data_IF_795690210520
#
_entry.id   IF_795690210520
#
_cell.length_a   1.000
_cell.length_b   1.000
_cell.length_c   1.000
_cell.angle_alpha   90.00
_cell.angle_beta   90.00
_cell.angle_gamma   90.00
#
_symmetry.space_group_name_H-M   'P 1'
#
loop_
_entity.id
_entity.type
_entity.pdbx_description
1 polymer ?
#
# COMPACT_ATOMS: atom_id res chain seq x y z
N UNK A 1 -18.80 38.84 30.86
CA UNK A 1 -19.33 37.80 29.08
C UNK A 1 -18.16 37.64 28.53
N UNK A 2 -17.94 36.63 28.64
CA UNK A 2 -16.31 36.21 28.21
C UNK A 2 -16.63 35.89 26.94
N UNK A 3 -15.52 36.37 25.95
CA UNK A 3 -15.55 36.02 24.46
C UNK A 3 -15.47 34.66 23.73
N UNK A 4 -16.29 34.41 22.98
CA UNK A 4 -15.59 33.43 22.11
C UNK A 4 -15.41 34.22 21.30
N UNK A 5 -14.35 34.10 20.69
CA UNK A 5 -13.76 34.56 19.33
C UNK A 5 -13.28 32.94 18.63
N UNK A 6 -14.38 33.15 17.07
CA UNK A 6 -14.51 32.43 16.15
C UNK A 6 -13.58 31.10 15.64
N UNK A 7 -13.22 29.99 15.82
CA UNK A 7 -12.23 29.05 15.17
C UNK A 7 -12.57 30.00 13.77
N UNK A 8 -11.66 30.64 13.06
CA UNK A 8 -11.44 30.94 11.53
C UNK A 8 -10.83 30.08 11.16
N UNK A 9 -11.56 29.09 10.09
CA UNK A 9 -10.55 27.79 9.32
C UNK A 9 -9.82 28.31 8.35
N UNK A 10 -8.30 28.15 8.42
CA UNK A 10 -7.40 28.06 7.66
C UNK A 10 -7.88 28.11 6.10
N UNK A 11 -8.96 28.50 4.91
CA UNK A 11 -8.54 28.55 4.17
C UNK A 11 -8.28 29.24 2.84
N UNK A 12 -7.54 29.58 3.94
CA UNK A 12 -6.92 30.89 3.14
C UNK A 12 -5.74 30.44 1.37
N UNK A 13 -4.91 31.02 0.11
CA UNK A 13 -4.66 30.31 -0.04
C UNK A 13 -3.46 29.05 0.10
N UNK A 14 -2.70 29.44 1.13
CA UNK A 14 -1.00 28.70 1.64
C UNK A 14 -2.39 27.18 2.23
N UNK A 15 -3.69 27.30 3.06
CA UNK A 15 -4.21 26.43 3.32
C UNK A 15 -4.80 25.40 2.45
N UNK A 16 -5.28 26.05 1.22
CA UNK A 16 -5.55 25.14 -0.02
C UNK A 16 -4.26 24.10 -0.85
N UNK A 17 -3.29 25.32 -0.36
CA UNK A 17 -2.07 24.46 -1.10
C UNK A 17 -1.42 23.32 0.03
N UNK A 18 -1.12 23.83 1.03
CA UNK A 18 -1.12 22.72 2.33
C UNK A 18 -2.35 21.53 2.47
N UNK A 19 -3.31 21.56 1.60
CA UNK A 19 -4.30 20.03 1.27
C UNK A 19 -3.90 20.18 0.56
N UNK A 20 -3.52 20.63 -0.99
CA UNK A 20 -3.53 19.84 -2.18
C UNK A 20 -1.75 18.83 -2.01
N UNK A 21 -0.74 19.56 -0.87
CA UNK A 21 0.30 18.72 -0.71
C UNK A 21 -0.40 17.53 -0.07
N UNK A 22 -0.95 17.25 0.78
CA UNK A 22 -1.61 16.03 1.38
C UNK A 22 -2.13 15.32 0.75
N UNK A 23 -2.99 15.65 -0.67
CA UNK A 23 -3.38 14.91 -1.31
C UNK A 23 -2.67 14.13 -2.33
N UNK A 24 -1.50 14.78 -2.50
CA UNK A 24 -0.61 14.46 -3.46
C UNK A 24 0.35 13.19 -2.61
N UNK A 25 0.79 13.74 -1.81
CA UNK A 25 1.00 12.46 -0.85
C UNK A 25 0.20 11.24 -0.87
N UNK A 26 -0.38 11.42 -0.58
CA UNK A 26 -1.56 10.00 -0.45
C UNK A 26 -1.44 9.32 -1.90
N UNK A 27 -1.45 10.03 -2.73
CA UNK A 27 -1.98 9.48 -4.34
C UNK A 27 -0.20 8.90 -4.44
N UNK A 28 0.62 9.28 -4.14
CA UNK A 28 2.15 8.62 -4.09
C UNK A 28 2.64 7.77 -3.38
N UNK A 29 1.10 7.63 -1.94
CA UNK A 29 1.82 6.38 -1.12
C UNK A 29 0.84 5.00 -1.67
N UNK A 30 -0.34 5.70 -2.30
CA UNK A 30 -1.11 4.39 -3.23
C UNK A 30 -0.58 3.73 -4.07
N UNK A 31 0.28 4.43 -4.93
CA UNK A 31 1.17 4.24 -6.00
C UNK A 31 2.42 3.33 -5.77
N UNK A 32 3.03 3.68 -4.69
CA UNK A 32 4.04 3.22 -3.79
C UNK A 32 3.77 1.34 -3.35
N UNK A 33 2.35 1.37 -2.54
CA UNK A 33 1.87 0.48 -2.77
C UNK A 33 1.32 -0.43 -3.64
N UNK A 34 0.87 -0.28 -5.16
CA UNK A 34 0.39 -0.69 -5.82
C UNK A 34 2.22 -1.11 -6.53
N UNK A 35 2.58 -0.43 -6.74
CA UNK A 35 4.19 -1.01 -6.97
C UNK A 35 4.68 -2.19 -6.32
N UNK A 36 4.61 -2.20 -5.11
CA UNK A 36 4.77 -3.62 -4.33
C UNK A 36 4.35 -4.71 -5.00
N UNK A 37 2.53 -4.59 -4.66
CA UNK A 37 1.66 -5.66 -5.18
C UNK A 37 1.97 -5.65 -6.34
N UNK A 38 2.74 -5.06 -7.17
CA UNK A 38 2.98 -5.80 -8.54
C UNK A 38 4.33 -6.43 -8.75
N UNK A 39 5.25 -5.76 -8.06
CA UNK A 39 6.30 -6.72 -7.53
C UNK A 39 5.94 -8.45 -6.67
N UNK A 40 5.63 -7.88 -5.55
CA UNK A 40 5.23 -9.43 -5.24
C UNK A 40 4.23 -10.52 -6.13
N UNK A 41 3.46 -9.85 -6.94
CA UNK A 41 3.09 -10.81 -7.68
C UNK A 41 3.59 -11.03 -9.04
N UNK A 42 5.06 -10.92 -9.44
CA UNK A 42 5.59 -10.99 -10.24
C UNK A 42 6.48 -12.19 -9.93
N UNK A 43 6.99 -11.75 -8.62
CA UNK A 43 8.10 -12.54 -7.51
C UNK A 43 6.95 -14.21 -7.61
N UNK A 44 5.92 -14.11 -6.94
CA UNK A 44 4.79 -15.63 -6.93
C UNK A 44 4.71 -16.39 -8.08
N UNK A 45 4.82 -15.78 -9.22
CA UNK A 45 4.47 -15.95 -10.72
C UNK A 45 6.07 -16.88 -10.78
N UNK A 46 7.36 -16.45 -10.47
CA UNK A 46 8.63 -16.93 -10.53
C UNK A 46 8.77 -18.25 -9.56
N UNK A 47 8.24 -18.22 -8.45
CA UNK A 47 8.01 -19.33 -7.49
C UNK A 47 7.13 -20.17 -8.00
N UNK A 48 6.11 -20.23 -8.33
CA UNK A 48 5.05 -21.17 -9.24
C UNK A 48 5.95 -21.64 -10.14
N UNK A 49 6.61 -20.85 -11.11
CA UNK A 49 7.37 -21.53 -12.52
C UNK A 49 8.20 -22.62 -11.89
N UNK A 50 8.97 -22.41 -10.77
CA UNK A 50 9.69 -23.02 -9.99
C UNK A 50 9.43 -24.35 -9.80
N UNK A 51 8.40 -24.53 -9.13
CA UNK A 51 7.51 -25.67 -8.49
C UNK A 51 7.16 -26.38 -9.50
N UNK A 52 6.01 -26.25 -10.87
CA UNK A 52 5.64 -27.13 -11.76
C UNK A 52 7.09 -27.21 -12.35
N UNK A 53 8.20 -27.06 -12.73
CA UNK A 53 9.54 -27.30 -13.46
C UNK A 53 10.28 -28.13 -12.38
N UNK A 54 10.09 -28.40 -11.26
CA UNK A 54 10.57 -29.58 -10.20
C UNK A 54 9.72 -30.75 -9.92
N UNK A 55 10.35 -31.99 -10.18
CA UNK A 55 9.97 -33.24 -10.13
C UNK A 55 9.31 -33.45 -8.89
N UNK A 56 9.71 -32.62 -7.97
CA UNK A 56 9.22 -32.88 -6.51
C UNK A 56 9.26 -31.00 -6.07
N UNK A 57 8.43 -30.78 -5.37
CA UNK A 57 8.45 -29.78 -4.98
C UNK A 57 8.88 -29.89 -3.07
N UNK A 58 9.48 -28.54 -3.53
CA UNK A 58 10.92 -28.11 -2.28
C UNK A 58 10.38 -27.86 -1.24
N UNK A 59 10.67 -27.87 0.11
CA UNK A 59 10.35 -27.11 1.35
C UNK A 59 9.97 -25.37 1.64
N UNK A 60 11.28 -25.19 0.95
CA UNK A 60 11.65 -23.50 0.45
C UNK A 60 11.00 -23.17 -0.20
N UNK A 61 10.54 -23.87 -1.41
CA UNK A 61 9.61 -22.88 -2.02
C UNK A 61 8.26 -22.85 -1.86
N UNK A 62 7.51 -24.00 -0.87
CA UNK A 62 6.24 -23.79 -0.32
C UNK A 62 6.29 -22.42 0.69
N UNK A 63 7.30 -22.16 1.30
CA UNK A 63 7.98 -21.57 2.75
C UNK A 63 7.80 -20.00 1.83
N UNK A 64 8.28 -19.58 1.09
CA UNK A 64 8.20 -18.70 0.06
C UNK A 64 7.32 -18.18 -1.11
N UNK A 65 6.32 -19.14 -1.11
CA UNK A 65 4.93 -18.84 -1.66
C UNK A 65 3.95 -18.44 -0.43
N UNK A 66 4.09 -19.13 0.59
CA UNK A 66 3.09 -18.72 1.56
C UNK A 66 3.27 -17.08 1.93
N UNK A 67 4.52 -17.14 2.38
CA UNK A 67 5.60 -16.01 2.54
C UNK A 67 5.03 -14.43 1.99
N UNK A 68 5.18 -14.79 -0.18
CA UNK A 68 4.38 -13.81 -0.50
C UNK A 68 3.18 -13.64 -0.69
N UNK A 69 2.16 -15.19 -0.04
CA UNK A 69 1.00 -14.89 -0.33
C UNK A 69 0.48 -13.60 0.47
N UNK A 70 0.98 -14.17 2.09
CA UNK A 70 0.89 -13.41 2.95
C UNK A 70 1.23 -12.15 3.16
N UNK A 71 1.92 -11.84 2.60
CA UNK A 71 2.57 -9.84 2.26
C UNK A 71 1.59 -9.26 1.04
N UNK A 72 1.56 -9.95 0.24
CA UNK A 72 -0.09 -9.44 -1.00
C UNK A 72 -1.49 -8.86 -0.16
N UNK A 73 -1.69 -10.27 0.68
CA UNK A 73 -2.53 -9.81 1.62
C UNK A 73 -2.63 -8.99 2.59
N UNK A 74 -1.42 -8.62 2.90
CA UNK A 74 -1.35 -7.50 3.99
C UNK A 74 -1.35 -6.07 3.35
N UNK A 75 -0.79 -5.84 2.37
CA UNK A 75 -0.52 -4.98 1.25
C UNK A 75 -1.65 -4.38 0.95
N UNK A 76 -2.52 -5.33 0.52
CA UNK A 76 -3.79 -5.01 -0.55
C UNK A 76 -4.81 -4.70 1.58
N UNK A 77 -4.80 -5.07 2.13
CA UNK A 77 -5.78 -4.66 3.21
C UNK A 77 -5.08 -3.24 3.63
N UNK A 78 -3.66 -3.00 3.57
CA UNK A 78 -3.15 -1.91 4.16
C UNK A 78 -4.09 -0.71 3.13
N UNK A 79 -3.71 -0.71 1.70
CA UNK A 79 -4.09 0.04 0.59
C UNK A 79 -5.57 0.18 0.95
N UNK A 80 -6.65 -0.83 0.84
CA UNK A 80 -7.53 -0.81 1.06
C UNK A 80 -8.35 0.19 2.45
N UNK A 81 -7.47 -0.07 3.68
CA UNK A 81 -8.12 0.94 4.62
C UNK A 81 -7.49 2.41 4.72
N UNK A 82 -6.37 2.70 4.05
CA UNK A 82 -6.22 3.89 3.28
C UNK A 82 -6.66 4.64 2.45
N UNK A 83 -7.86 3.85 1.42
CA UNK A 83 -8.93 4.37 1.10
C UNK A 83 -10.46 4.65 1.54
N UNK A 84 -10.65 4.30 3.14
CA UNK A 84 -11.59 4.46 3.55
C UNK A 84 -11.53 5.87 4.33
#
# INVERSE_FOLDING_TARGET
>A
MRSKSDAGGDYGPCGRMRLYGRFLAQIEDIRISIDKIDESVTEIKKVYSTILSAPTSDQKTQDDLEALTNEIKKSANNARNKLK
#
